data_IF_052763131376
#
_entry.id   IF_052763131376
#
_cell.length_a   1.000
_cell.length_b   1.000
_cell.length_c   1.000
_cell.angle_alpha   90.00
_cell.angle_beta   90.00
_cell.angle_gamma   90.00
#
_symmetry.space_group_name_H-M   'P 1'
#
loop_
_entity.id
_entity.type
_entity.pdbx_description
1 polymer ?
#
# COMPACT_ATOMS: atom_id res chain seq x y z
N UNK A 1 0.98 -12.20 -3.74
CA UNK A 1 0.49 -12.09 -2.65
C UNK A 1 -1.09 -11.42 -3.32
N UNK A 2 -1.93 -12.44 -3.00
CA UNK A 2 -3.53 -12.10 -3.72
C UNK A 2 -4.11 -12.12 -2.77
N UNK A 3 -4.51 -10.80 -3.57
CA UNK A 3 -5.43 -10.07 -2.17
C UNK A 3 -5.63 -9.04 -1.28
N UNK A 4 -3.79 -8.17 -1.37
CA UNK A 4 -3.41 -7.75 -0.67
C UNK A 4 -3.96 -6.42 -0.49
N UNK A 5 -4.30 -5.69 0.45
CA UNK A 5 -4.92 -4.14 0.31
C UNK A 5 -3.37 -3.14 0.23
N UNK A 6 -3.69 -2.63 -0.67
CA UNK A 6 -2.56 -1.18 -0.91
C UNK A 6 -3.36 -0.19 -0.76
N UNK A 7 -3.10 0.79 0.04
CA UNK A 7 -3.02 2.43 0.18
C UNK A 7 -2.39 3.16 -0.69
N UNK A 8 -2.63 4.00 -1.83
CA UNK A 8 -1.82 5.17 -2.36
C UNK A 8 -2.29 6.35 -1.80
N UNK A 9 -1.91 7.52 -1.57
CA UNK A 9 -2.10 8.66 -0.95
C UNK A 9 -1.00 10.00 -1.36
N UNK A 10 -1.83 11.04 -2.16
CA UNK A 10 -1.19 12.11 -2.35
C UNK A 10 -0.48 12.70 -1.26
N UNK A 11 1.02 13.15 -1.56
CA UNK A 11 2.29 13.66 -0.62
C UNK A 11 1.97 15.08 -0.36
N UNK A 12 0.80 15.43 0.60
CA UNK A 12 0.69 16.75 0.33
C UNK A 12 -0.54 17.14 1.58
N UNK A 13 -1.58 15.92 1.78
CA UNK A 13 -2.21 15.89 2.40
C UNK A 13 -2.69 14.75 3.53
N UNK A 14 -1.41 14.57 4.18
CA UNK A 14 -1.37 13.36 5.46
C UNK A 14 -2.61 13.72 6.09
N UNK A 15 -3.11 15.05 6.54
CA UNK A 15 -3.50 15.74 7.86
C UNK A 15 -4.68 16.50 7.40
N UNK A 16 -5.39 16.76 6.45
CA UNK A 16 -6.45 17.14 5.82
C UNK A 16 -7.05 16.08 4.84
N UNK A 17 -8.29 16.14 5.47
CA UNK A 17 -9.88 15.47 5.09
C UNK A 17 -8.91 14.59 3.82
N UNK A 18 -8.90 12.95 3.90
CA UNK A 18 -8.41 11.97 3.11
C UNK A 18 -8.64 12.20 1.35
N UNK A 19 -8.29 13.24 0.91
CA UNK A 19 -8.57 13.54 -0.19
C UNK A 19 -7.76 13.58 -1.42
N UNK A 20 -7.93 11.95 -1.89
CA UNK A 20 -7.27 11.15 -2.82
C UNK A 20 -6.74 10.31 -2.25
N UNK A 21 -7.14 9.65 -1.23
CA UNK A 21 -6.74 7.74 -0.59
C UNK A 21 -7.45 7.38 -1.61
N UNK A 22 -6.31 6.16 -2.19
CA UNK A 22 -6.97 5.11 -2.83
C UNK A 22 -6.59 3.84 -2.70
N UNK A 23 -7.95 2.88 -2.25
CA UNK A 23 -7.48 1.44 -1.76
C UNK A 23 -7.49 0.91 -2.88
N UNK A 24 -6.44 -0.50 -3.18
CA UNK A 24 -6.29 -0.77 -4.48
C UNK A 24 -5.96 -2.57 -3.62
N UNK A 25 -6.36 -3.59 -4.56
CA UNK A 25 -6.21 -4.55 -4.12
C UNK A 25 -5.39 -5.53 -5.24
N UNK A 26 -4.13 -6.08 -4.46
CA UNK A 26 -3.24 -6.78 -5.26
C UNK A 26 -4.26 -7.86 -6.49
N UNK A 27 -3.91 -8.54 -7.55
CA UNK A 27 -4.38 -9.63 -8.29
C UNK A 27 -3.42 -11.09 -7.67
N UNK A 28 -4.18 -11.77 -8.40
CA UNK A 28 -3.56 -13.29 -8.18
C UNK A 28 -2.42 -13.07 -8.09
N UNK A 29 -1.95 -12.63 -9.12
CA UNK A 29 -0.35 -12.57 -9.00
C UNK A 29 0.33 -11.75 -8.26
N UNK A 30 -0.36 -10.75 -6.94
CA UNK A 30 0.43 -10.42 -6.18
C UNK A 30 0.47 -9.10 -6.85
N UNK A 31 0.08 -8.69 -8.38
CA UNK A 31 0.76 -6.88 -9.18
C UNK A 31 -0.40 -6.32 -8.49
N UNK A 32 -0.48 -4.99 -8.55
CA UNK A 32 -1.41 -3.90 -8.26
C UNK A 32 -1.37 -2.79 -9.29
N UNK A 33 -1.71 -2.30 -10.30
CA UNK A 33 -1.74 -1.09 -11.75
C UNK A 33 -2.41 0.02 -10.33
N UNK A 34 -1.43 1.27 -10.50
CA UNK A 34 -1.81 2.83 -10.40
C UNK A 34 -1.95 3.37 -10.97
N UNK A 35 -3.06 3.68 -11.54
CA UNK A 35 -2.92 4.83 -12.58
C UNK A 35 -2.74 6.56 -12.02
N UNK A 36 -1.90 7.03 -12.37
CA UNK A 36 -1.29 8.33 -11.55
C UNK A 36 -2.05 9.30 -12.38
N UNK A 37 -3.04 10.09 -11.27
CA UNK A 37 -3.71 11.48 -12.10
C UNK A 37 -3.44 12.29 -12.11
N UNK A 38 -1.82 13.03 -11.12
CA UNK A 38 -1.26 13.82 -11.57
C UNK A 38 0.16 13.91 -10.61
N UNK A 39 1.33 14.44 -11.54
CA UNK A 39 2.59 14.22 -11.11
C UNK A 39 2.57 14.71 -9.48
N UNK A 40 3.94 14.44 -8.68
CA UNK A 40 3.95 14.94 -7.75
C UNK A 40 4.42 13.14 -6.51
N UNK A 41 4.72 13.78 -5.08
CA UNK A 41 4.80 12.80 -4.61
C UNK A 41 3.66 11.68 -3.77
N UNK A 42 3.99 10.82 -3.71
CA UNK A 42 2.57 9.69 -2.93
C UNK A 42 3.15 8.85 -1.88
N UNK A 43 2.68 8.49 -1.31
CA UNK A 43 2.95 7.76 -0.06
C UNK A 43 2.06 6.15 -0.39
N UNK A 44 2.53 5.43 -0.61
CA UNK A 44 2.21 4.00 -0.36
C UNK A 44 2.31 3.03 0.88
N UNK A 45 1.45 2.65 1.36
CA UNK A 45 1.55 1.75 2.50
C UNK A 45 0.91 -0.17 1.78
N UNK A 46 1.25 -0.61 2.71
CA UNK A 46 0.59 -2.38 2.20
C UNK A 46 0.67 -3.25 4.10
N UNK A 47 -0.11 -3.84 4.21
CA UNK A 47 -0.18 -4.39 6.21
C UNK A 47 -0.54 -5.58 5.47
N UNK A 48 -0.22 -6.70 6.28
CA UNK A 48 -0.93 -7.94 6.06
C UNK A 48 -0.11 -8.74 7.26
N UNK A 49 -1.46 -9.07 8.47
CA UNK A 49 -1.82 -10.12 9.47
C UNK A 49 -1.81 -11.14 9.04
N UNK A 50 -1.31 -12.02 9.43
CA UNK A 50 -2.28 -13.74 9.23
C UNK A 50 -1.01 -14.94 10.55
N UNK A 51 -1.57 -15.99 10.35
CA UNK A 51 -0.87 -16.76 11.17
C UNK A 51 -0.48 -17.84 10.54
N UNK A 52 0.46 -17.27 9.83
CA UNK A 52 1.40 -18.27 8.83
C UNK A 52 2.98 -18.38 9.06
N UNK A 53 2.90 -18.19 10.77
CA UNK A 53 4.03 -18.02 11.11
C UNK A 53 5.06 -19.32 11.23
N UNK A 54 6.16 -19.18 11.11
CA UNK A 54 7.26 -20.05 10.58
C UNK A 54 8.28 -20.17 12.16
N UNK A 55 7.65 -19.69 13.33
CA UNK A 55 8.21 -19.45 14.65
C UNK A 55 7.32 -20.23 15.51
N UNK A 56 7.38 -21.83 16.63
CA UNK A 56 6.89 -22.40 17.12
C UNK A 56 5.90 -21.35 17.89
N UNK A 57 6.44 -21.09 18.47
CA UNK A 57 5.59 -19.79 19.81
C UNK A 57 4.89 -18.59 19.74
N UNK A 58 4.62 -18.36 18.31
CA UNK A 58 4.20 -16.96 17.59
C UNK A 58 3.03 -17.44 16.86
N UNK A 59 1.92 -16.56 17.36
CA UNK A 59 0.42 -17.19 16.70
C UNK A 59 0.07 -16.28 15.69
N UNK A 60 0.74 -15.17 15.14
CA UNK A 60 0.57 -14.31 14.26
C UNK A 60 1.95 -13.80 13.73
N UNK A 61 1.86 -13.13 12.17
CA UNK A 61 3.17 -12.23 11.43
C UNK A 61 1.98 -11.38 11.17
N UNK A 62 3.17 -10.33 11.21
CA UNK A 62 2.50 -8.70 10.89
C UNK A 62 3.67 -8.20 9.81
N UNK A 63 3.27 -7.95 9.09
CA UNK A 63 4.30 -7.42 7.46
C UNK A 63 3.81 -6.26 7.19
N UNK A 64 4.72 -5.38 7.10
CA UNK A 64 4.37 -3.64 6.68
C UNK A 64 5.34 -3.46 5.65
N UNK A 65 4.97 -2.93 4.35
CA UNK A 65 5.55 -2.38 3.84
C UNK A 65 5.17 -0.53 3.46
N UNK A 66 6.01 0.11 3.51
CA UNK A 66 5.91 1.68 3.24
C UNK A 66 6.88 2.37 2.45
N UNK A 67 6.38 2.89 1.23
CA UNK A 67 7.54 3.82 0.69
C UNK A 67 6.78 4.97 -0.35
N UNK A 68 7.53 5.73 -0.24
CA UNK A 68 7.45 7.17 -1.40
C UNK A 68 7.68 6.90 -2.74
N UNK A 69 6.57 6.89 -3.48
CA UNK A 69 6.82 7.06 -5.00
C UNK A 69 6.80 8.30 -5.77
N UNK A 70 7.94 9.41 -6.34
CA UNK A 70 7.55 10.54 -7.01
C UNK A 70 7.09 9.73 -8.70
N UNK A 71 6.39 10.59 -8.88
CA UNK A 71 5.66 10.57 -9.88
C UNK A 71 6.23 11.70 -10.82
N UNK A 72 7.06 11.89 -11.71
CA UNK A 72 6.96 12.60 -12.65
C UNK A 72 6.16 12.98 -13.57
N UNK A 73 6.36 14.23 -13.92
CA UNK A 73 5.51 14.93 -15.25
C UNK A 73 5.56 14.50 -16.64
N UNK A 74 5.19 14.22 -17.55
CA UNK A 74 5.63 13.61 -18.62
C UNK A 74 6.76 14.16 -19.49
#
# INVERSE_FOLDING_TARGET
ASGLKVMVIPGGKRYRNEEGARELTTGADGVVNVDWATAGMYWLNATLTDAKTSMPRAKERRMSYVTTLEVLTP
#
